data_IF_394620496679
#
_entry.id   IF_394620496679
#
_cell.length_a   1.000
_cell.length_b   1.000
_cell.length_c   1.000
_cell.angle_alpha   90.00
_cell.angle_beta   90.00
_cell.angle_gamma   90.00
#
_symmetry.space_group_name_H-M   'P 1'
#
loop_
_entity.id
_entity.type
_entity.pdbx_description
1 polymer ?
#
# COMPACT_ATOMS: atom_id res chain seq x y z
N UNK A 1 -5.17 -25.40 12.91
CA UNK A 1 -6.10 -24.15 12.91
C UNK A 1 -6.23 -24.51 10.99
N UNK A 2 -7.75 -23.89 10.38
CA UNK A 2 -7.54 -23.34 9.13
C UNK A 2 -8.24 -21.91 9.39
N UNK A 3 -7.19 -21.12 8.49
CA UNK A 3 -7.62 -19.73 8.21
C UNK A 3 -7.74 -19.29 6.97
N UNK A 4 -9.05 -18.65 6.60
CA UNK A 4 -9.14 -17.92 5.50
C UNK A 4 -8.88 -16.39 5.22
N UNK A 5 -7.93 -16.22 4.74
CA UNK A 5 -7.24 -14.79 4.14
C UNK A 5 -7.49 -14.45 2.80
N UNK A 6 -7.89 -13.04 3.03
CA UNK A 6 -8.64 -12.54 1.80
C UNK A 6 -7.95 -11.19 1.13
N UNK A 7 -7.44 -11.38 0.12
CA UNK A 7 -6.49 -10.34 -0.52
C UNK A 7 -6.77 -9.97 -1.64
N UNK A 8 -6.67 -8.70 -1.27
CA UNK A 8 -7.48 -7.28 -2.49
C UNK A 8 -6.79 -6.35 -3.34
N UNK A 9 -5.84 -6.00 -2.72
CA UNK A 9 -4.26 -4.97 -3.14
C UNK A 9 -2.98 -4.85 -3.05
N UNK A 10 -2.23 -4.96 -3.95
CA UNK A 10 -0.91 -4.96 -4.05
C UNK A 10 -0.11 -4.79 -2.62
N UNK A 11 -0.49 -4.00 -1.80
CA UNK A 11 -0.57 -3.70 -0.16
C UNK A 11 -0.85 -5.04 0.24
N UNK A 12 -1.76 -5.72 0.60
CA UNK A 12 -1.94 -6.91 0.99
C UNK A 12 -1.24 -8.13 0.30
N UNK A 13 -1.02 -8.07 -0.98
CA UNK A 13 -0.11 -9.15 -1.34
C UNK A 13 1.22 -9.75 -0.24
N UNK A 14 2.03 -8.14 -0.61
CA UNK A 14 3.12 -7.88 0.42
C UNK A 14 3.07 -8.62 1.84
N UNK A 15 1.71 -8.09 2.22
CA UNK A 15 1.57 -8.52 3.48
C UNK A 15 1.35 -9.37 4.43
N UNK A 16 0.17 -9.85 3.60
CA UNK A 16 -0.33 -11.39 3.71
C UNK A 16 0.79 -12.48 3.02
N UNK A 17 1.51 -12.57 2.38
CA UNK A 17 2.32 -13.53 1.90
C UNK A 17 3.43 -13.76 2.87
N UNK A 18 3.76 -12.67 4.00
CA UNK A 18 4.57 -12.65 5.12
C UNK A 18 3.72 -13.41 6.10
N UNK A 19 2.53 -13.06 6.24
CA UNK A 19 1.27 -13.56 7.47
C UNK A 19 1.57 -15.19 7.14
N UNK A 20 0.83 -15.33 5.91
CA UNK A 20 0.51 -16.76 5.28
C UNK A 20 2.05 -17.46 5.11
N UNK A 21 3.13 -17.23 5.32
CA UNK A 21 4.22 -17.83 5.41
C UNK A 21 4.22 -18.19 7.23
N UNK A 22 4.35 -17.31 8.01
CA UNK A 22 4.51 -17.47 9.33
C UNK A 22 3.35 -18.32 10.04
N UNK A 23 1.86 -18.06 9.48
CA UNK A 23 1.34 -19.39 10.32
C UNK A 23 1.70 -20.51 9.32
N UNK A 24 1.97 -20.75 8.20
CA UNK A 24 2.06 -22.34 7.57
C UNK A 24 3.21 -22.71 8.48
N UNK A 25 3.97 -21.61 8.55
CA UNK A 25 5.16 -22.27 9.21
C UNK A 25 5.23 -22.93 11.28
N UNK A 26 3.73 -22.53 10.75
CA UNK A 26 3.21 -22.75 12.83
C UNK A 26 2.16 -24.10 12.61
N UNK A 27 2.03 -24.81 10.93
CA UNK A 27 1.28 -25.84 10.72
C UNK A 27 0.00 -25.29 10.69
N UNK A 28 -0.70 -24.16 10.32
CA UNK A 28 -1.94 -23.70 9.83
C UNK A 28 -1.97 -23.99 8.82
N UNK A 29 -3.28 -24.49 8.33
CA UNK A 29 -3.57 -24.66 6.67
C UNK A 29 -4.29 -23.13 6.18
N UNK A 30 -4.05 -22.81 5.41
CA UNK A 30 -4.22 -21.53 5.11
C UNK A 30 -5.05 -21.70 3.40
N UNK A 31 -6.64 -20.86 3.38
CA UNK A 31 -7.09 -21.31 2.36
C UNK A 31 -6.48 -19.41 1.96
N UNK A 32 -6.07 -18.88 0.88
CA UNK A 32 -5.83 -17.79 0.22
C UNK A 32 -6.83 -16.99 -0.91
N UNK A 33 -7.94 -16.56 -0.69
CA UNK A 33 -8.81 -15.67 -1.93
C UNK A 33 -8.29 -14.37 -2.16
N UNK A 34 -8.80 -14.19 -3.31
CA UNK A 34 -8.64 -12.70 -4.04
C UNK A 34 -9.65 -12.43 -5.17
N UNK A 35 -9.74 -11.11 -5.69
CA UNK A 35 -10.80 -11.16 -7.19
C UNK A 35 -9.86 -11.27 -8.07
N UNK A 36 -10.33 -11.59 -9.36
CA UNK A 36 -10.04 -10.93 -10.44
C UNK A 36 -9.54 -9.43 -10.89
N UNK A 37 -8.40 -8.75 -10.52
CA UNK A 37 -7.63 -7.71 -10.78
C UNK A 37 -6.24 -7.61 -11.31
N UNK A 38 -5.82 -7.17 -12.20
CA UNK A 38 -4.21 -7.68 -12.74
C UNK A 38 -3.25 -7.11 -11.82
N UNK A 39 -3.57 -5.93 -11.57
CA UNK A 39 -2.13 -5.30 -10.53
C UNK A 39 -2.02 -6.59 -9.39
N UNK A 40 -2.85 -6.76 -8.98
CA UNK A 40 -2.92 -8.28 -7.61
C UNK A 40 -2.51 -9.45 -8.07
N UNK A 41 -3.25 -10.11 -9.11
CA UNK A 41 -2.56 -11.37 -9.83
C UNK A 41 -1.45 -11.15 -9.89
N UNK A 42 -0.98 -10.46 -10.97
CA UNK A 42 0.18 -10.34 -11.51
C UNK A 42 1.23 -10.33 -10.32
N UNK A 43 0.63 -9.81 -9.32
CA UNK A 43 2.17 -9.26 -7.95
C UNK A 43 1.72 -11.00 -7.00
N UNK A 44 0.44 -11.44 -6.97
CA UNK A 44 0.80 -12.69 -6.30
C UNK A 44 1.35 -14.04 -7.18
N UNK A 45 1.41 -13.57 -8.44
CA UNK A 45 2.22 -14.54 -9.00
C UNK A 45 3.48 -14.43 -9.11
N UNK A 46 3.67 -13.42 -8.98
CA UNK A 46 5.45 -12.48 -9.03
C UNK A 46 5.87 -13.37 -7.86
N UNK A 47 5.57 -13.44 -6.34
CA UNK A 47 5.78 -13.37 -5.40
C UNK A 47 5.65 -15.16 -5.00
N UNK A 48 5.47 -15.94 -6.03
CA UNK A 48 4.88 -17.06 -5.80
C UNK A 48 3.54 -17.32 -4.99
N UNK A 49 2.40 -16.78 -4.59
CA UNK A 49 1.79 -16.89 -3.74
C UNK A 49 0.25 -17.19 -4.50
N UNK A 50 -0.37 -18.71 -3.73
CA UNK A 50 -1.29 -18.90 -4.51
C UNK A 50 -2.16 -18.51 -3.77
N UNK A 51 -3.64 -17.94 -4.57
CA UNK A 51 -5.06 -17.47 -4.06
C UNK A 51 -6.38 -17.64 -5.30
N UNK A 52 -6.89 -18.37 -4.46
CA UNK A 52 -8.43 -18.29 -5.10
C UNK A 52 -8.92 -17.44 -5.64
N UNK A 53 -9.35 -17.48 -6.55
CA UNK A 53 -10.08 -16.33 -7.91
C UNK A 53 -11.29 -16.25 -7.24
N UNK A 54 -11.79 -15.40 -6.46
CA UNK A 54 -13.40 -15.21 -6.68
C UNK A 54 -13.98 -13.90 -6.73
N UNK A 55 -14.61 -13.98 -7.95
CA UNK A 55 -15.20 -12.59 -8.03
C UNK A 55 -14.16 -11.74 -8.98
N UNK A 56 -14.97 -10.42 -9.24
CA UNK A 56 -13.82 -9.42 -9.94
C UNK A 56 -13.91 -7.92 -9.39
N UNK A 57 -13.14 -7.02 -9.84
CA UNK A 57 -12.93 -6.03 -9.42
C UNK A 57 -14.45 -5.08 -9.79
N UNK A 58 -15.11 -4.67 -9.59
CA UNK A 58 -16.43 -3.56 -10.15
C UNK A 58 -15.94 -2.79 -10.95
N UNK A 59 -14.30 -2.12 -10.74
CA UNK A 59 -14.03 -0.58 -11.81
C UNK A 59 -14.30 0.33 -10.79
N UNK A 60 -14.72 1.18 -11.46
CA UNK A 60 -14.43 3.05 -10.76
C UNK A 60 -15.88 3.17 -10.46
N UNK A 61 -17.14 2.76 -11.23
CA UNK A 61 -18.64 3.09 -11.40
C UNK A 61 -19.22 2.73 -9.66
N UNK A 62 -19.59 3.87 -8.95
CA UNK A 62 -20.23 2.80 -8.01
C UNK A 62 -21.45 1.96 -8.15
N UNK A 63 -22.03 2.02 -9.11
CA UNK A 63 -22.95 0.68 -9.04
C UNK A 63 -22.52 -0.63 -9.69
N UNK A 64 -21.37 -0.48 -10.27
CA UNK A 64 -20.80 -1.25 -10.91
C UNK A 64 -19.73 -2.20 -9.28
N UNK A 65 -19.52 -1.16 -8.58
CA UNK A 65 -18.43 -1.70 -7.30
C UNK A 65 -19.82 -2.69 -6.80
N UNK A 66 -21.07 -1.60 -6.04
CA UNK A 66 -22.00 -2.45 -5.57
C UNK A 66 -22.51 -4.05 -6.06
N UNK A 67 -22.57 -3.76 -7.39
CA UNK A 67 -22.84 -4.85 -7.82
C UNK A 67 -21.95 -6.25 -7.83
N UNK A 68 -20.81 -5.89 -8.34
CA UNK A 68 -19.79 -7.04 -8.10
C UNK A 68 -19.15 -7.48 -6.78
N UNK A 69 -19.50 -6.78 -5.62
CA UNK A 69 -19.34 -6.80 -4.29
C UNK A 69 -20.39 -7.66 -4.05
N UNK A 70 -21.74 -7.59 -3.66
CA UNK A 70 -22.85 -8.42 -3.87
C UNK A 70 -22.80 -9.85 -4.41
N UNK A 71 -22.15 -9.72 -5.70
CA UNK A 71 -21.99 -11.11 -6.47
C UNK A 71 -21.05 -11.66 -5.88
N UNK A 72 -19.94 -11.29 -5.59
CA UNK A 72 -18.70 -11.75 -4.80
C UNK A 72 -18.69 -12.33 -3.41
N UNK A 73 -19.93 -11.80 -2.46
CA UNK A 73 -20.24 -11.83 -1.17
C UNK A 73 -20.77 -13.54 -1.42
N UNK A 74 -21.85 -13.62 -2.04
CA UNK A 74 -22.38 -15.23 -2.67
C UNK A 74 -20.92 -16.15 -2.78
N UNK A 75 -20.58 -16.08 -3.62
CA UNK A 75 -19.50 -17.05 -4.60
C UNK A 75 -18.19 -17.05 -3.30
N UNK A 76 -18.02 -16.18 -2.51
CA UNK A 76 -17.03 -16.18 -1.17
C UNK A 76 -17.81 -16.92 -0.51
N UNK A 77 -18.84 -17.15 0.33
CA UNK A 77 -19.58 -17.95 0.98
C UNK A 77 -19.71 -19.12 0.96
N UNK A 78 -19.50 -19.75 -0.30
CA UNK A 78 -19.66 -21.05 -1.18
C UNK A 78 -18.05 -21.69 -0.56
N UNK A 79 -17.43 -20.80 -0.81
CA UNK A 79 -15.62 -21.08 -0.82
C UNK A 79 -15.12 -21.14 0.51
N UNK A 80 -15.93 -20.29 1.63
CA UNK A 80 -15.89 -20.65 2.88
C UNK A 80 -16.58 -21.27 3.89
N UNK A 81 -17.53 -21.76 2.99
CA UNK A 81 -18.32 -22.93 3.74
C UNK A 81 -17.92 -24.40 3.67
N UNK A 82 -17.24 -24.23 2.30
CA UNK A 82 -16.29 -25.42 1.84
C UNK A 82 -15.39 -26.03 3.00
N UNK A 83 -14.55 -24.75 2.93
CA UNK A 83 -13.09 -24.80 3.88
C UNK A 83 -13.32 -24.78 5.09
N UNK A 84 -14.32 -24.18 5.65
CA UNK A 84 -14.81 -24.13 6.96
C UNK A 84 -13.56 -23.92 8.04
N UNK A 85 -13.17 -22.55 8.12
CA UNK A 85 -11.73 -21.66 8.93
C UNK A 85 -12.30 -21.77 10.19
N UNK A 86 -11.59 -21.84 10.92
CA UNK A 86 -11.71 -21.70 12.38
C UNK A 86 -11.67 -19.66 12.62
N UNK A 87 -10.82 -19.01 11.72
CA UNK A 87 -10.85 -18.28 11.93
C UNK A 87 -10.53 -17.29 9.94
N UNK A 88 -11.63 -16.47 10.05
CA UNK A 88 -11.19 -14.96 8.77
C UNK A 88 -10.26 -14.02 9.09
N UNK A 89 -9.53 -13.71 8.24
CA UNK A 89 -8.20 -12.50 8.24
C UNK A 89 -8.31 -11.75 6.92
N UNK A 90 -8.41 -10.27 7.40
CA UNK A 90 -8.55 -9.64 5.98
C UNK A 90 -7.82 -8.57 6.00
N UNK A 91 -7.15 -7.55 5.48
CA UNK A 91 -6.68 -6.34 5.17
C UNK A 91 -8.21 -5.32 4.50
N UNK A 92 -9.72 -5.18 5.49
CA UNK A 92 -10.43 -4.65 5.41
C UNK A 92 -11.87 -4.86 4.24
N UNK A 93 -11.72 -6.11 3.74
CA UNK A 93 -12.09 -7.04 2.84
C UNK A 93 -13.89 -6.90 3.44
N UNK A 94 -14.42 -6.01 2.89
CA UNK A 94 -16.10 -5.72 3.10
C UNK A 94 -16.68 -7.49 2.99
N UNK A 95 -16.31 -7.82 1.87
CA UNK A 95 -16.96 -9.33 1.55
C UNK A 95 -16.71 -10.06 2.31
N UNK A 96 -15.02 -10.56 2.93
CA UNK A 96 -14.79 -11.54 4.14
C UNK A 96 -15.41 -11.03 5.06
N UNK A 97 -15.44 -10.39 5.60
CA UNK A 97 -15.81 -9.42 6.84
C UNK A 97 -17.45 -9.83 7.16
N UNK A 98 -18.16 -9.46 5.97
CA UNK A 98 -20.05 -9.48 5.52
C UNK A 98 -20.09 -11.13 5.60
N UNK A 99 -19.16 -12.04 5.19
CA UNK A 99 -19.60 -13.35 4.88
C UNK A 99 -18.85 -14.39 6.27
N UNK A 100 -17.96 -14.07 6.79
CA UNK A 100 -17.51 -14.40 8.17
C UNK A 100 -18.40 -14.00 9.73
N UNK A 101 -19.23 -12.77 9.65
CA UNK A 101 -20.24 -12.42 10.33
C UNK A 101 -21.68 -13.47 10.27
N UNK A 102 -21.71 -13.50 8.91
CA UNK A 102 -22.80 -14.40 8.61
C UNK A 102 -22.87 -15.71 8.72
N UNK A 103 -21.69 -16.49 8.75
CA UNK A 103 -21.56 -17.61 9.57
C UNK A 103 -20.71 -17.86 10.83
N UNK A 104 -20.66 -16.73 11.56
CA UNK A 104 -20.23 -16.83 12.90
C UNK A 104 -18.71 -17.56 13.13
N UNK A 105 -17.82 -17.00 11.94
CA UNK A 105 -16.34 -17.25 11.56
C UNK A 105 -15.85 -16.24 12.65
N UNK A 106 -15.09 -16.30 13.92
CA UNK A 106 -14.20 -15.18 14.12
C UNK A 106 -13.28 -14.28 12.91
N UNK A 107 -13.33 -12.65 13.05
CA UNK A 107 -13.05 -12.04 11.64
C UNK A 107 -11.69 -11.22 12.40
N UNK A 108 -10.17 -11.25 12.17
CA UNK A 108 -9.78 -10.55 12.36
C UNK A 108 -9.29 -9.63 11.20
N UNK A 109 -9.61 -8.51 11.84
CA UNK A 109 -9.60 -7.20 10.68
C UNK A 109 -8.01 -6.64 10.68
N UNK A 110 -7.33 -6.51 10.01
CA UNK A 110 -5.85 -5.18 9.68
C UNK A 110 -6.63 -4.19 8.91
N UNK A 111 -6.24 -2.97 9.13
CA UNK A 111 -6.75 -1.77 8.50
C UNK A 111 -5.59 -0.61 8.95
N UNK A 112 -5.74 0.27 8.20
CA UNK A 112 -4.05 1.49 8.31
C UNK A 112 -5.41 2.67 7.96
N UNK A 113 -6.32 2.37 7.34
CA UNK A 113 -7.13 3.79 6.97
C UNK A 113 -8.93 3.93 7.30
N UNK A 114 -8.76 4.82 8.37
CA UNK A 114 -9.67 5.14 9.13
C UNK A 114 -10.39 6.02 8.10
N UNK A 115 -9.58 6.66 7.25
CA UNK A 115 -10.40 7.63 6.50
C UNK A 115 -11.11 7.32 5.37
N UNK A 116 -10.49 5.59 4.95
CA UNK A 116 -11.74 4.93 3.87
C UNK A 116 -13.12 4.87 4.87
N UNK A 117 -14.01 5.51 4.84
CA UNK A 117 -15.08 5.39 5.79
C UNK A 117 -15.98 4.44 5.29
N UNK A 118 -16.26 4.11 3.65
CA UNK A 118 -17.35 3.41 3.46
C UNK A 118 -16.44 1.85 3.85
N UNK A 119 -15.50 1.89 3.91
CA UNK A 119 -14.85 0.16 3.72
C UNK A 119 -14.84 -0.20 5.54
N UNK A 120 -14.49 0.79 6.46
CA UNK A 120 -14.48 1.31 7.56
C UNK A 120 -15.59 0.68 8.39
N UNK A 121 -16.61 1.36 7.46
CA UNK A 121 -18.29 0.70 8.14
C UNK A 121 -18.49 -0.60 7.54
N UNK A 122 -18.09 -1.25 6.41
CA UNK A 122 -18.86 -2.59 5.92
C UNK A 122 -17.39 -3.50 6.97
N UNK A 123 -16.86 -3.19 7.83
CA UNK A 123 -15.75 -4.29 7.95
C UNK A 123 -15.67 -4.31 9.38
N UNK A 124 -15.09 -3.21 10.05
CA UNK A 124 -14.59 -3.05 11.46
C UNK A 124 -15.79 -3.43 12.49
N UNK A 125 -17.08 -2.94 12.35
CA UNK A 125 -18.39 -3.30 13.45
C UNK A 125 -18.37 -4.96 12.67
N UNK A 126 -18.31 -5.59 11.89
CA UNK A 126 -18.77 -7.14 12.05
C UNK A 126 -17.19 -7.90 11.87
N UNK A 127 -16.16 -7.50 12.69
CA UNK A 127 -14.66 -8.05 13.04
C UNK A 127 -15.01 -8.29 14.47
N UNK A 128 -14.38 -9.36 14.99
CA UNK A 128 -14.05 -10.01 16.33
C UNK A 128 -12.86 -9.00 17.19
N UNK A 129 -12.14 -8.81 16.21
CA UNK A 129 -10.42 -8.07 16.65
C UNK A 129 -10.03 -7.00 15.34
N UNK A 130 -9.62 -5.99 15.77
CA UNK A 130 -9.16 -4.78 14.72
C UNK A 130 -7.59 -4.78 15.41
N UNK A 131 -6.90 -5.12 14.06
CA UNK A 131 -5.23 -4.87 14.77
C UNK A 131 -4.67 -3.77 13.46
N UNK A 132 -4.08 -2.23 13.98
CA UNK A 132 -3.77 -1.14 13.19
C UNK A 132 -2.38 -0.79 14.09
N UNK A 133 -2.14 -0.17 13.28
CA UNK A 133 -0.38 0.88 13.85
C UNK A 133 -0.80 1.15 14.89
N UNK A 134 -0.28 1.54 15.60
CA UNK A 134 -0.06 2.41 16.78
C UNK A 134 -0.44 3.88 16.39
N UNK A 135 0.24 4.25 15.47
CA UNK A 135 0.66 5.44 15.08
C UNK A 135 -1.33 6.13 14.29
N UNK A 136 -2.12 5.25 14.80
CA UNK A 136 -3.29 5.66 14.24
C UNK A 136 -4.42 5.25 15.65
N UNK A 137 -4.70 6.71 16.18
CA UNK A 137 -5.12 6.25 18.10
C UNK A 137 -6.56 5.59 17.34
N UNK A 138 -7.08 4.56 18.69
CA UNK A 138 -7.93 3.90 19.06
C UNK A 138 -9.58 4.64 19.13
N UNK A 139 -9.36 5.90 19.00
CA UNK A 139 -10.56 6.90 18.74
C UNK A 139 -10.82 6.83 17.29
N UNK A 140 -9.83 6.83 16.37
CA UNK A 140 -10.08 6.92 14.67
C UNK A 140 -11.08 5.17 14.27
N UNK A 141 -11.26 4.54 14.91
CA UNK A 141 -11.74 3.08 15.00
C UNK A 141 -12.78 3.34 15.78
N UNK A 142 -13.15 3.47 16.91
CA UNK A 142 -14.31 2.76 17.82
C UNK A 142 -15.55 3.96 17.53
N UNK A 143 -15.88 5.02 16.60
CA UNK A 143 -16.20 5.61 16.15
C UNK A 143 -17.15 4.95 14.89
N UNK A 144 -16.82 3.68 14.71
CA UNK A 144 -17.02 2.50 13.69
C UNK A 144 -17.83 1.54 14.22
N UNK A 145 -18.04 1.52 15.85
CA UNK A 145 -18.51 0.83 16.70
C UNK A 145 -17.95 -0.76 17.05
N UNK A 146 -16.73 -0.48 16.84
CA UNK A 146 -16.09 -1.52 17.77
C UNK A 146 -15.28 -1.25 18.85
N UNK A 147 -15.44 -2.31 19.69
CA UNK A 147 -15.24 -1.38 21.43
C UNK A 147 -13.39 -1.62 21.60
N UNK A 148 -12.97 -0.87 22.59
CA UNK A 148 -11.88 -0.26 22.48
C UNK A 148 -10.87 -1.53 22.95
N UNK A 149 -11.50 -2.64 23.49
CA UNK A 149 -10.83 -3.78 23.84
C UNK A 149 -10.25 -4.64 22.81
N UNK A 150 -11.70 -4.41 22.06
CA UNK A 150 -10.96 -5.47 20.48
C UNK A 150 -10.08 -4.82 19.27
N UNK A 151 -9.71 -3.85 19.82
CA UNK A 151 -9.04 -2.94 19.19
C UNK A 151 -7.28 -3.15 19.59
N UNK A 152 -6.14 -4.11 18.64
CA UNK A 152 -4.89 -4.41 19.06
C UNK A 152 -4.07 -3.55 18.24
N UNK A 153 -3.19 -2.89 18.82
CA UNK A 153 -2.43 -1.91 18.22
C UNK A 153 -0.48 -2.47 18.35
N UNK A 154 -0.22 -2.55 16.86
CA UNK A 154 1.46 -2.78 16.69
C UNK A 154 2.12 -1.65 16.87
N UNK A 155 3.12 -1.55 17.39
CA UNK A 155 4.21 -0.21 17.01
C UNK A 155 5.36 -0.58 15.91
N UNK A 156 4.54 -0.23 15.24
CA UNK A 156 5.25 -0.33 13.57
C UNK A 156 4.18 -0.19 12.30
N UNK A 157 4.74 0.34 11.46
CA UNK A 157 4.38 0.86 10.29
C UNK A 157 3.96 -0.54 9.19
N UNK A 158 2.96 -1.01 8.80
CA UNK A 158 2.71 -2.20 7.86
C UNK A 158 3.81 -2.29 6.42
N UNK A 159 4.22 -1.07 5.53
CA UNK A 159 5.25 -1.76 5.48
C UNK A 159 6.51 -2.31 6.19
N UNK A 160 6.93 -2.52 6.66
CA UNK A 160 7.81 -3.24 8.14
C UNK A 160 8.01 -4.37 7.68
N UNK A 161 6.81 -4.89 7.84
CA UNK A 161 6.48 -6.47 7.08
C UNK A 161 7.39 -7.20 5.96
N UNK A 162 7.59 -6.06 5.16
CA UNK A 162 8.59 -6.89 4.15
C UNK A 162 9.46 -6.06 4.21
N UNK A 163 9.60 -4.79 4.54
CA UNK A 163 11.14 -3.73 4.46
C UNK A 163 12.28 -4.27 5.43
N UNK A 164 11.87 -4.57 6.61
CA UNK A 164 12.61 -4.88 7.52
C UNK A 164 14.46 -5.72 6.89
N UNK A 165 13.89 -7.27 5.94
CA UNK A 165 14.64 -8.06 5.92
C UNK A 165 14.76 -7.92 3.72
N UNK A 166 14.39 -7.18 3.32
CA UNK A 166 14.11 -6.50 2.10
C UNK A 166 15.67 -6.79 1.29
N UNK A 167 15.24 -8.09 0.39
CA UNK A 167 16.84 -8.29 -0.74
C UNK A 167 16.10 -7.39 -1.83
N UNK A 168 16.92 -6.42 -2.29
CA UNK A 168 16.40 -6.01 -3.37
C UNK A 168 16.45 -6.71 -4.73
N UNK A 169 15.52 -6.83 -5.48
CA UNK A 169 16.10 -7.36 -6.83
C UNK A 169 16.46 -6.61 -7.74
N UNK A 170 18.18 -6.24 -8.58
CA UNK A 170 19.14 -5.54 -9.03
C UNK A 170 18.60 -6.10 -10.35
N UNK A 171 18.11 -7.07 -10.79
CA UNK A 171 17.30 -6.60 -12.13
C UNK A 171 16.43 -6.03 -12.27
N UNK A 172 15.35 -5.37 -11.92
CA UNK A 172 14.46 -4.21 -11.81
C UNK A 172 15.60 -2.90 -12.92
N UNK A 173 16.71 -3.11 -12.37
CA UNK A 173 17.38 -1.44 -12.70
C UNK A 173 17.15 -2.07 -14.56
N UNK A 174 17.53 -2.95 -14.95
CA UNK A 174 18.10 -4.11 -16.35
C UNK A 174 16.50 -3.87 -16.99
N UNK A 175 14.84 -4.15 -16.35
CA UNK A 175 13.94 -4.36 -16.94
C UNK A 175 13.48 -2.69 -17.25
N UNK A 176 13.41 -2.09 -16.34
CA UNK A 176 13.38 -0.59 -16.58
C UNK A 176 14.72 0.15 -17.27
N UNK A 177 15.13 -0.55 -18.16
CA UNK A 177 16.43 0.51 -18.68
C UNK A 177 17.16 1.48 -18.01
N UNK A 178 17.61 1.62 -16.89
CA UNK A 178 18.11 2.47 -15.95
C UNK A 178 19.08 1.78 -15.96
N UNK A 179 19.57 3.46 -15.78
CA UNK A 179 21.42 3.07 -15.39
C UNK A 179 21.46 3.72 -13.74
N UNK A 180 22.32 2.91 -13.63
CA UNK A 180 22.22 2.87 -12.25
C UNK A 180 23.38 3.60 -11.57
N UNK A 181 24.17 4.41 -12.48
CA UNK A 181 25.21 5.58 -12.37
C UNK A 181 24.45 6.93 -12.04
N UNK A 182 23.51 7.12 -12.49
CA UNK A 182 22.49 8.32 -12.47
C UNK A 182 21.94 8.48 -11.92
N UNK A 183 21.10 9.90 -10.82
CA UNK A 183 20.13 9.70 -10.12
C UNK A 183 18.84 9.16 -10.66
N UNK A 184 17.96 8.29 -9.83
CA UNK A 184 16.47 8.20 -10.06
C UNK A 184 15.34 8.96 -9.60
N UNK A 185 14.30 9.68 -10.08
CA UNK A 185 13.21 10.32 -9.32
C UNK A 185 12.25 9.28 -9.60
N UNK A 186 11.93 8.80 -9.01
CA UNK A 186 10.17 7.92 -9.05
C UNK A 186 9.11 8.83 -8.23
N UNK A 187 8.26 8.49 -9.83
CA UNK A 187 7.24 9.62 -9.12
C UNK A 187 5.62 8.24 -9.40
N UNK A 188 4.87 8.40 -8.01
CA UNK A 188 3.77 7.59 -8.06
C UNK A 188 2.76 8.59 -8.24
N UNK A 189 2.09 8.23 -9.24
CA UNK A 189 0.91 8.90 -9.37
C UNK A 189 -0.40 8.43 -8.56
N UNK A 190 -1.19 9.66 -8.42
CA UNK A 190 -2.13 9.91 -7.54
C UNK A 190 -3.18 8.44 -7.68
N UNK A 191 -4.49 8.89 -6.72
CA UNK A 191 -5.43 7.32 -6.39
C UNK A 191 -6.29 8.33 -7.06
N UNK A 192 -7.27 8.32 -8.57
CA UNK A 192 -7.71 9.04 -9.25
C UNK A 192 -9.13 8.60 -8.56
N UNK A 193 -9.21 6.98 -8.73
CA UNK A 193 -10.33 6.54 -7.95
C UNK A 193 -10.79 6.29 -6.61
N UNK A 194 -10.09 6.74 -5.74
CA UNK A 194 -10.46 6.36 -4.06
C UNK A 194 -11.40 7.87 -3.98
N UNK A 195 -12.73 7.28 -3.89
CA UNK A 195 -13.40 7.80 -3.01
C UNK A 195 -13.77 9.71 -2.93
N UNK A 196 -12.49 9.59 -2.28
CA UNK A 196 -12.01 11.26 -1.94
C UNK A 196 -11.73 12.29 -3.15
N UNK A 197 -11.46 11.58 -4.46
CA UNK A 197 -10.70 11.85 -5.22
C UNK A 197 -11.68 12.08 -6.53
N UNK A 198 -12.66 11.55 -6.81
CA UNK A 198 -13.64 11.29 -7.48
C UNK A 198 -14.26 12.60 -8.23
N UNK A 199 -13.56 12.71 -9.81
CA UNK A 199 -14.12 13.65 -10.90
C UNK A 199 -12.96 14.69 -10.99
N UNK A 200 -11.28 14.93 -10.94
CA UNK A 200 -10.21 15.30 -10.83
C UNK A 200 -9.56 14.62 -12.24
N UNK A 201 -9.40 14.91 -13.70
CA UNK A 201 -8.49 14.67 -14.43
C UNK A 201 -7.01 14.40 -14.20
N UNK A 202 -6.14 13.84 -14.95
CA UNK A 202 -4.72 13.66 -14.44
C UNK A 202 -3.84 14.74 -14.83
N UNK A 203 -4.47 15.26 -15.98
CA UNK A 203 -4.42 17.29 -16.32
C UNK A 203 -4.08 17.67 -14.78
N UNK A 204 -4.86 17.61 -13.52
CA UNK A 204 -5.37 18.64 -12.77
C UNK A 204 -4.26 18.46 -11.62
N UNK A 205 -3.61 16.97 -11.73
CA UNK A 205 -2.18 16.73 -11.00
C UNK A 205 -1.10 17.42 -10.91
N UNK A 206 -0.64 18.03 -9.70
CA UNK A 206 0.56 18.31 -9.66
C UNK A 206 1.51 17.69 -10.65
N UNK A 207 1.90 16.51 -10.30
CA UNK A 207 3.07 15.61 -11.15
C UNK A 207 3.33 15.75 -12.18
N UNK A 208 2.67 15.85 -13.18
CA UNK A 208 2.66 16.57 -14.41
C UNK A 208 3.30 17.59 -15.23
N UNK A 209 3.00 18.36 -14.47
CA UNK A 209 4.05 19.82 -14.30
C UNK A 209 5.29 19.88 -13.39
N UNK A 210 5.23 19.14 -12.78
CA UNK A 210 6.50 18.81 -11.87
C UNK A 210 7.63 17.98 -12.78
N UNK A 211 6.99 16.98 -13.53
CA UNK A 211 7.94 16.04 -14.09
C UNK A 211 8.21 16.66 -15.39
N UNK A 212 7.81 17.91 -16.03
CA UNK A 212 8.12 18.69 -17.19
C UNK A 212 9.16 19.57 -16.52
N UNK A 213 9.26 20.46 -15.48
CA UNK A 213 10.24 21.37 -15.04
C UNK A 213 11.84 20.47 -14.23
N UNK A 214 11.31 19.30 -13.97
CA UNK A 214 12.40 18.18 -13.33
C UNK A 214 13.06 17.98 -14.45
N UNK A 215 12.60 17.97 -15.63
CA UNK A 215 13.33 17.22 -16.83
C UNK A 215 14.20 18.66 -17.78
N UNK A 216 13.31 19.74 -17.76
CA UNK A 216 13.86 20.85 -17.93
C UNK A 216 15.04 21.73 -17.52
N UNK A 217 15.29 20.85 -16.06
CA UNK A 217 16.48 21.90 -15.66
C UNK A 217 17.43 20.62 -15.13
N UNK A 218 16.90 19.22 -14.70
CA UNK A 218 18.02 18.61 -14.57
C UNK A 218 18.14 17.55 -15.35
N UNK A 219 19.19 17.19 -16.51
CA UNK A 219 19.45 16.26 -17.90
C UNK A 219 20.20 15.10 -17.11
N UNK A 220 20.99 15.19 -16.41
CA UNK A 220 21.68 14.36 -15.47
C UNK A 220 21.24 13.18 -14.52
N UNK A 221 19.68 13.58 -14.76
CA UNK A 221 18.76 12.35 -13.68
C UNK A 221 18.32 11.57 -14.52
N UNK A 222 17.86 10.49 -14.09
CA UNK A 222 15.89 9.25 -14.83
C UNK A 222 15.03 9.88 -14.23
N UNK A 223 14.16 10.14 -15.01
CA UNK A 223 12.68 9.80 -14.43
C UNK A 223 12.20 8.44 -14.12
N UNK A 224 11.02 8.24 -13.27
CA UNK A 224 10.32 6.68 -13.45
C UNK A 224 9.41 7.00 -13.29
N UNK A 225 8.41 6.80 -14.02
CA UNK A 225 6.52 7.29 -13.46
C UNK A 225 6.04 5.77 -13.30
N UNK A 226 5.49 5.31 -12.08
CA UNK A 226 4.46 4.27 -11.44
C UNK A 226 3.12 4.43 -11.83
N UNK A 227 2.29 4.17 -13.06
CA UNK A 227 1.04 4.88 -12.63
C UNK A 227 0.27 3.69 -11.80
N UNK A 228 -0.79 3.80 -11.69
CA UNK A 228 -2.29 2.95 -11.58
C UNK A 228 -2.70 2.45 -12.27
N UNK A 229 -3.31 3.20 -13.26
CA UNK A 229 -4.70 2.84 -14.37
C UNK A 229 -4.25 3.42 -15.61
N UNK A 230 -4.38 2.14 -16.35
CA UNK A 230 -3.89 2.57 -18.07
C UNK A 230 -4.18 3.65 -18.38
N UNK A 231 -5.54 4.62 -18.28
CA UNK A 231 -5.28 5.69 -18.84
C UNK A 231 -4.25 6.79 -18.30
N UNK A 232 -4.17 6.42 -17.12
CA UNK A 232 -2.59 7.52 -16.17
C UNK A 232 -1.41 7.07 -17.44
N UNK A 233 -1.33 5.83 -17.78
CA UNK A 233 -0.28 5.51 -18.40
C UNK A 233 -0.45 6.09 -19.85
N UNK A 234 -1.38 5.77 -20.48
CA UNK A 234 -1.74 6.41 -21.73
C UNK A 234 -1.34 8.01 -21.84
N UNK A 235 -2.03 8.19 -20.85
CA UNK A 235 -1.52 10.21 -20.65
C UNK A 235 0.18 10.53 -20.78
N UNK A 236 0.25 9.44 -19.78
CA UNK A 236 2.19 9.78 -19.53
C UNK A 236 2.97 9.41 -20.84
N UNK A 237 2.71 8.39 -21.70
CA UNK A 237 3.11 8.23 -22.89
C UNK A 237 2.84 9.28 -23.94
N UNK A 238 1.61 9.63 -23.84
CA UNK A 238 1.16 11.20 -24.79
C UNK A 238 2.14 12.17 -24.73
N UNK A 239 2.21 12.89 -23.06
CA UNK A 239 3.05 13.49 -23.01
C UNK A 239 4.45 13.68 -22.99
N UNK A 240 5.13 12.40 -22.57
CA UNK A 240 6.86 12.25 -22.35
C UNK A 240 7.29 11.08 -23.46
N UNK A 241 6.29 10.19 -23.89
CA UNK A 241 7.00 9.64 -25.17
C UNK A 241 8.05 9.07 -23.96
N UNK A 242 9.32 8.75 -25.02
CA UNK A 242 10.66 8.22 -24.30
C UNK A 242 11.64 8.71 -23.57
N UNK A 243 10.87 10.28 -22.74
CA UNK A 243 11.73 11.28 -22.04
C UNK A 243 11.85 10.73 -20.71
N UNK A 244 10.76 9.86 -20.19
CA UNK A 244 10.69 8.93 -19.15
C UNK A 244 11.06 7.68 -19.38
N UNK A 245 10.74 7.15 -17.98
CA UNK A 245 10.80 5.42 -17.68
C UNK A 245 9.27 5.52 -17.17
N UNK A 246 8.62 4.70 -17.93
CA UNK A 246 6.78 4.71 -17.54
C UNK A 246 6.34 2.94 -17.01
N UNK A 247 6.42 2.61 -15.97
CA UNK A 247 6.55 1.09 -15.54
C UNK A 247 5.02 0.69 -16.26
N UNK A 248 5.16 -0.55 -17.26
CA UNK A 248 4.01 -0.77 -18.14
C UNK A 248 2.93 -2.19 -17.35
N UNK A 249 3.81 -2.80 -16.39
CA UNK A 249 3.98 -3.69 -15.85
C UNK A 249 3.74 -3.59 -14.47
N UNK A 250 2.83 -5.12 -13.51
CA UNK A 250 3.35 -4.87 -11.87
C UNK A 250 4.87 -4.71 -11.86
N UNK A 251 5.58 -3.91 -10.79
CA UNK A 251 7.12 -4.31 -10.67
C UNK A 251 7.04 -4.05 -9.21
N UNK A 252 8.41 -4.81 -8.77
CA UNK A 252 8.66 -4.78 -7.73
C UNK A 252 8.82 -3.55 -6.90
N UNK A 253 8.22 -2.75 -6.45
CA UNK A 253 8.13 -1.71 -6.22
C UNK A 253 9.15 -1.55 -4.68
N UNK A 254 8.98 -2.21 -3.83
CA UNK A 254 10.58 -2.28 -2.83
C UNK A 254 11.89 -2.20 -3.59
N UNK A 255 11.83 -3.29 -5.06
CA UNK A 255 13.48 -3.02 -5.05
C UNK A 255 13.47 -1.69 -6.29
N UNK A 256 12.76 -1.04 -6.82
CA UNK A 256 12.42 0.08 -7.91
C UNK A 256 12.81 1.32 -6.70
N UNK A 257 11.79 0.86 -5.33
CA UNK A 257 12.20 2.44 -4.49
C UNK A 257 14.03 2.06 -3.44
N UNK A 258 14.60 0.76 -3.02
CA UNK A 258 16.27 0.55 -2.98
C UNK A 258 16.84 1.61 -3.99
N UNK A 259 16.42 1.45 -5.66
CA UNK A 259 17.82 2.18 -6.29
C UNK A 259 17.22 3.65 -6.14
N UNK A 260 16.19 4.26 -6.17
CA UNK A 260 15.54 5.93 -5.96
C UNK A 260 16.28 6.48 -5.26
N UNK A 261 16.70 7.54 -6.07
CA UNK A 261 17.28 8.75 -5.21
C UNK A 261 16.65 9.73 -4.66
N UNK A 262 15.28 10.22 -5.42
CA UNK A 262 14.29 10.78 -4.88
C UNK A 262 12.79 9.99 -5.08
N UNK A 263 12.07 10.25 -4.22
CA UNK A 263 10.91 9.67 -4.33
C UNK A 263 9.64 10.90 -4.08
N UNK A 264 8.49 10.94 -5.01
CA UNK A 264 7.28 11.90 -5.27
C UNK A 264 6.18 11.43 -5.37
N UNK A 265 5.34 11.29 -4.82
CA UNK A 265 4.07 10.84 -4.46
C UNK A 265 2.88 11.19 -3.67
N UNK A 266 1.71 10.91 -3.77
CA UNK A 266 0.27 11.24 -3.13
C UNK A 266 0.51 10.89 -1.76
N UNK A 267 1.51 10.28 -0.96
CA UNK A 267 1.15 9.65 0.53
C UNK A 267 0.90 8.13 0.51
N UNK A 268 0.55 7.29 -0.42
CA UNK A 268 0.31 5.93 -0.02
C UNK A 268 1.18 5.27 0.27
N UNK A 269 1.36 3.98 0.24
CA UNK A 269 1.76 2.86 0.46
C UNK A 269 3.70 3.01 0.00
N UNK A 270 3.87 3.35 -0.84
CA UNK A 270 5.14 3.75 -1.77
C UNK A 270 5.48 4.94 -0.90
N UNK A 271 4.89 5.85 -0.66
CA UNK A 271 5.36 7.02 0.37
C UNK A 271 6.04 6.06 1.48
N UNK A 272 5.27 5.58 2.03
CA UNK A 272 6.10 5.03 3.46
C UNK A 272 6.74 4.28 3.17
N UNK A 273 7.10 3.04 2.11
CA UNK A 273 8.14 2.19 1.43
C UNK A 273 9.52 3.52 1.55
N UNK A 274 9.90 4.21 0.47
CA UNK A 274 10.34 5.36 -0.17
C UNK A 274 11.08 5.34 1.50
N UNK A 275 10.04 6.30 2.32
CA UNK A 275 10.85 6.95 3.72
C UNK A 275 11.15 5.76 4.75
N UNK A 276 11.07 4.63 4.77
CA UNK A 276 11.00 3.95 5.28
C UNK A 276 12.79 2.67 4.91
N UNK A 277 12.54 3.08 4.03
CA UNK A 277 14.03 2.63 2.95
C UNK A 277 15.25 3.66 2.94
N UNK A 278 15.22 4.78 3.77
CA UNK A 278 15.82 5.67 4.03
C UNK A 278 16.11 6.43 2.49
N UNK A 279 15.36 6.76 1.63
CA UNK A 279 15.21 7.62 0.14
C UNK A 279 14.42 8.60 1.05
N UNK A 280 14.82 9.87 0.32
CA UNK A 280 14.25 11.42 0.35
C UNK A 280 12.82 11.43 -0.46
N UNK A 281 12.31 11.56 0.47
CA UNK A 281 10.51 11.50 0.40
C UNK A 281 9.60 12.71 0.48
N UNK A 282 8.97 12.74 -0.89
CA UNK A 282 8.02 14.21 -0.46
C UNK A 282 6.78 13.36 -0.99
N UNK A 283 5.82 14.02 -0.11
CA UNK A 283 4.23 14.36 -0.46
C UNK A 283 3.39 15.10 -1.16
N UNK A 284 3.01 15.13 -2.10
CA UNK A 284 2.34 16.20 -2.95
C UNK A 284 0.48 16.21 -2.40
N UNK A 285 0.39 15.52 -1.50
CA UNK A 285 -1.06 14.97 -1.12
C UNK A 285 -2.06 16.29 -0.66
N UNK A 286 -3.19 16.57 -1.60
CA UNK A 286 -3.68 17.76 -1.68
C UNK A 286 -4.75 18.11 -0.65
N UNK A 287 -4.81 16.83 -0.19
CA UNK A 287 -6.17 17.11 1.10
C UNK A 287 -5.37 17.06 2.66
N UNK A 288 -6.42 16.90 3.62
CA UNK A 288 -5.73 16.85 4.80
C UNK A 288 -5.02 15.54 5.55
N UNK A 289 -3.85 15.75 5.64
CA UNK A 289 -3.18 14.18 5.84
C UNK A 289 -3.73 13.29 6.89
N UNK A 290 -3.79 12.09 6.18
CA UNK A 290 -4.12 10.50 7.14
C UNK A 290 -3.35 10.67 8.23
N UNK A 291 -3.45 9.81 9.16
CA UNK A 291 -3.00 9.72 10.49
C UNK A 291 -1.42 8.94 10.07
N UNK A 292 -1.29 7.97 9.26
CA UNK A 292 0.21 7.57 8.76
C UNK A 292 1.08 8.77 8.13
N UNK A 293 0.39 9.76 7.22
CA UNK A 293 0.80 10.53 6.93
C UNK A 293 1.14 11.91 7.76
N UNK A 294 0.34 12.46 8.57
CA UNK A 294 0.58 12.49 9.55
C UNK A 294 1.70 12.41 10.68
N UNK A 295 1.88 11.10 10.74
CA UNK A 295 3.04 10.90 11.34
C UNK A 295 4.29 10.35 11.11
N UNK A 296 4.67 10.44 9.77
CA UNK A 296 5.97 10.07 8.98
C UNK A 296 6.19 11.99 8.37
N UNK A 297 5.46 12.98 8.44
CA UNK A 297 5.60 14.53 8.47
C UNK A 297 6.21 15.03 9.77
N UNK A 298 5.39 14.49 10.81
CA UNK A 298 6.29 15.02 11.84
C UNK A 298 7.33 13.91 12.36
N UNK A 299 7.48 13.09 11.93
CA UNK A 299 9.28 12.31 12.10
C UNK A 299 9.99 13.01 11.06
N UNK A 300 9.72 13.76 10.34
CA UNK A 300 10.75 14.39 9.37
C UNK A 300 10.95 13.02 8.37
N UNK A 301 10.65 11.99 7.83
CA UNK A 301 10.65 11.18 7.16
C UNK A 301 10.15 11.06 5.99
N UNK A 302 9.27 12.28 5.95
CA UNK A 302 8.72 12.57 4.54
C UNK A 302 8.30 14.34 4.91
N UNK A 303 8.67 14.65 3.38
CA UNK A 303 8.13 16.31 3.13
C UNK A 303 7.22 16.57 2.64
N UNK A 304 6.13 16.87 2.99
CA UNK A 304 4.84 17.61 2.58
C UNK A 304 4.64 18.82 1.85
N UNK A 305 4.55 18.64 0.79
CA UNK A 305 4.71 19.85 0.01
C UNK A 305 3.95 20.14 -1.00
N UNK A 306 2.54 21.24 -0.58
CA UNK A 306 1.99 21.21 -2.48
C UNK A 306 2.07 21.86 -3.25
N UNK A 307 2.91 23.06 -2.95
CA UNK A 307 3.55 23.95 -4.22
C UNK A 307 4.54 23.42 -4.91
N UNK A 308 3.61 23.41 -6.14
CA UNK A 308 4.58 22.45 -6.92
C UNK A 308 6.28 23.12 -7.25
N UNK A 309 6.07 24.60 -7.42
CA UNK A 309 7.42 25.78 -7.44
C UNK A 309 8.63 25.36 -6.57
N UNK A 310 7.64 24.97 -4.83
CA UNK A 310 8.59 24.81 -3.62
C UNK A 310 9.02 23.54 -3.52
N UNK A 311 8.38 22.70 -4.19
CA UNK A 311 8.69 20.83 -4.08
C UNK A 311 9.88 21.11 -4.60
N UNK A 312 9.62 21.59 -6.00
CA UNK A 312 10.86 21.45 -7.20
C UNK A 312 12.25 21.85 -6.65
N UNK A 313 12.10 23.22 -5.81
CA UNK A 313 13.56 23.40 -5.22
C UNK A 313 13.77 22.63 -4.28
N UNK A 314 13.41 21.97 -3.39
CA UNK A 314 13.15 21.35 -2.53
C UNK A 314 14.08 19.55 -2.79
N UNK A 315 13.56 19.62 -3.87
CA UNK A 315 13.79 18.07 -5.10
C UNK A 315 15.38 18.74 -5.87
N UNK A 316 15.83 19.63 -5.85
CA UNK A 316 17.28 20.37 -6.87
C UNK A 316 17.77 20.44 -5.50
N UNK A 317 17.64 20.88 -4.58
CA UNK A 317 18.40 20.95 -3.28
C UNK A 317 18.64 19.48 -3.00
N UNK A 318 18.17 18.35 -2.02
CA UNK A 318 17.93 17.55 -1.97
C UNK A 318 19.66 16.76 -3.57
N UNK A 319 19.20 16.80 -4.71
CA UNK A 319 19.96 16.52 -5.73
C UNK A 319 21.47 17.11 -5.81
N UNK A 320 21.56 17.90 -5.60
CA UNK A 320 22.61 19.05 -5.14
C UNK A 320 23.70 18.57 -3.92
N UNK A 321 23.24 17.42 -2.62
CA UNK A 321 24.01 17.29 -2.16
C UNK A 321 22.75 15.93 -1.61
N UNK A 322 22.93 14.94 -2.65
CA UNK A 322 22.36 13.88 -2.37
C UNK A 322 22.44 12.51 -1.56
N UNK A 323 23.94 12.86 -1.33
CA UNK A 323 24.38 11.65 -0.16
C UNK A 323 24.13 12.25 1.30
N UNK A 324 24.72 13.33 1.50
CA UNK A 324 24.18 14.34 2.65
C UNK A 324 22.39 14.00 2.68
N UNK A 325 21.69 14.25 2.11
CA UNK A 325 20.27 13.78 2.17
C UNK A 325 19.80 12.82 2.56
N UNK A 326 20.88 11.20 1.34
CA UNK A 326 19.98 9.98 2.28
C UNK A 326 20.83 9.38 3.26
N UNK A 327 22.44 10.16 4.01
CA UNK A 327 22.63 9.83 5.21
C UNK A 327 21.36 10.41 6.11
N UNK A 328 21.14 11.64 5.77
CA UNK A 328 19.96 12.16 7.02
C UNK A 328 19.08 11.37 7.19
N UNK A 329 18.38 10.99 5.77
CA UNK A 329 17.32 10.51 6.23
C UNK A 329 17.30 9.12 6.46
N UNK A 330 17.98 7.92 6.32
CA UNK A 330 18.79 7.23 6.93
C UNK A 330 18.55 6.93 8.68
N UNK A 331 19.51 8.07 8.76
CA UNK A 331 20.11 7.97 10.48
C UNK A 331 18.23 8.24 11.23
N UNK A 332 17.61 9.51 10.63
CA UNK A 332 16.14 9.38 11.25
C UNK A 332 15.40 7.80 10.81
N UNK A 333 15.58 7.11 9.99
CA UNK A 333 14.49 6.15 9.88
C UNK A 333 15.25 5.18 10.58
N UNK A 334 16.60 4.54 11.14
CA UNK A 334 17.08 4.30 12.42
C UNK A 334 16.60 4.46 13.47
N UNK A 335 16.94 5.53 13.65
CA UNK A 335 15.77 6.14 15.06
C UNK A 335 14.36 5.71 15.48
N UNK A 336 13.73 5.95 14.19
CA UNK A 336 12.47 5.66 13.82
C UNK A 336 12.22 4.51 14.46
N UNK A 337 12.91 3.13 13.55
CA UNK A 337 12.20 1.80 13.62
C UNK A 337 13.09 1.13 14.55
N UNK A 338 13.92 1.65 15.71
CA UNK A 338 14.80 0.66 16.80
C UNK A 338 13.33 0.07 17.94
N UNK A 339 12.72 0.76 18.01
CA UNK A 339 11.66 -0.02 18.99
C UNK A 339 10.06 -0.07 17.87
N UNK A 340 10.36 -0.58 16.91
CA UNK A 340 8.88 -1.46 15.57
C UNK A 340 9.49 -2.96 16.45
N UNK A 341 7.50 -3.22 16.42
CA UNK A 341 7.76 -4.69 16.78
C UNK A 341 6.92 -5.59 15.48
N UNK A 342 7.14 -6.25 15.05
CA UNK A 342 7.03 -7.10 14.15
C UNK A 342 5.50 -7.09 14.07
N UNK A 343 4.61 -6.52 13.47
CA UNK A 343 2.89 -6.80 13.07
C UNK A 343 2.86 -7.94 12.67
N UNK A 344 3.66 -8.55 12.21
CA UNK A 344 3.18 -10.56 12.14
C UNK A 344 3.30 -11.11 13.41
N UNK A 345 4.04 -10.75 14.13
CA UNK A 345 3.50 -12.00 15.43
C UNK A 345 2.58 -11.51 16.38
N UNK A 346 1.97 -10.18 15.98
CA UNK A 346 1.12 -9.26 16.93
C UNK A 346 -0.25 -10.14 16.48
N UNK A 347 -0.42 -10.27 15.03
CA UNK A 347 -1.35 -11.36 14.22
C UNK A 347 -1.33 -12.30 14.34
N UNK A 348 -0.84 -13.07 13.97
CA UNK A 348 -0.37 -14.28 14.89
C UNK A 348 -0.99 -14.74 16.02
N UNK A 349 -0.29 -14.11 17.47
CA UNK A 349 -0.45 -14.34 18.37
C UNK A 349 -2.64 -14.01 18.53
N UNK A 350 -2.80 -12.88 18.05
CA UNK A 350 -4.35 -12.81 17.61
C UNK A 350 -5.49 -13.74 17.20
N UNK A 351 -4.47 -14.07 16.03
CA UNK A 351 -5.29 -15.48 14.85
C UNK A 351 -5.40 -16.72 16.02
N UNK A 352 -4.02 -16.76 16.53
CA UNK A 352 -4.19 -18.26 17.51
C UNK A 352 -5.16 -18.08 18.38
N UNK A 353 -5.13 -17.18 19.35
CA UNK A 353 -6.37 -16.76 20.76
C UNK A 353 -7.84 -17.12 20.12
N UNK A 354 -7.67 -16.92 18.88
CA UNK A 354 -9.52 -16.86 18.23
C UNK A 354 -9.61 -18.43 17.63
N UNK A 355 -9.03 -19.21 17.69
CA UNK A 355 -9.31 -20.99 17.26
C UNK A 355 -9.13 -22.07 18.32
#
# INVERSE_FOLDING_TARGET
MKIAIDILTPKQCMFFSKLSERLEGRGHKILRTTRKYREVNQLLELKGVDAKIVGEHGGGDLASKLKASAKRILELSLVIEGFKPDVAVSFSSPELARVAFGLRIPHVCVNDSPHAEAVAKLTVPLSTKLLTSKMIPKKAWTKYGIPPDNIVQYNALDPWVWLKNLKPDPQILRQLMLDDSKPIITFRTEESFASYLLGKSLAETPIIPLIKQVLKRRRDVQVVAVPRYEEQKKSLFEIFNDKITICESTVDGPSLLYHTSVFVGGGGTMTTESALLGVPTFSCYPSKPFEILKYLVKNKIVTLERNPNQLLKKIKSTLDDLEKAKKTQAEKVQMLVKDFEDPIEVIVAEVEKLG
#
